data_IF_460616630115
#
_entry.id   IF_460616630115
#
_cell.length_a   1.000
_cell.length_b   1.000
_cell.length_c   1.000
_cell.angle_alpha   90.00
_cell.angle_beta   90.00
_cell.angle_gamma   90.00
#
_symmetry.space_group_name_H-M   'P 1'
#
loop_
_entity.id
_entity.type
_entity.pdbx_description
1 polymer ?
#
# COMPACT_ATOMS: atom_id res chain seq x y z
N UNK A 1 17.48 5.29 8.25
CA UNK A 1 16.84 5.01 7.01
C UNK A 1 15.91 6.42 6.91
N UNK A 2 15.89 6.72 5.71
CA UNK A 2 15.15 8.28 5.75
C UNK A 2 13.87 8.18 4.82
N UNK A 3 12.64 8.68 5.13
CA UNK A 3 11.18 8.39 4.37
C UNK A 3 10.65 9.89 4.18
N UNK A 4 11.32 10.19 3.11
CA UNK A 4 10.75 11.97 2.80
C UNK A 4 9.30 12.01 2.97
N UNK A 5 8.41 11.24 2.12
CA UNK A 5 6.93 11.13 2.21
C UNK A 5 6.21 11.18 3.56
N UNK A 6 7.11 11.09 4.72
CA UNK A 6 6.90 11.40 6.37
C UNK A 6 6.80 12.45 6.66
N UNK A 7 7.52 13.22 5.79
CA UNK A 7 7.49 14.69 6.60
C UNK A 7 6.97 15.66 6.76
N UNK A 8 7.22 16.53 7.75
CA UNK A 8 5.94 17.27 8.56
C UNK A 8 5.47 18.50 7.18
N UNK A 9 6.14 18.87 6.43
CA UNK A 9 5.24 19.63 5.72
C UNK A 9 5.17 19.05 4.45
N UNK A 10 5.57 18.21 3.75
CA UNK A 10 4.97 17.08 3.09
C UNK A 10 3.60 17.01 3.38
N UNK A 11 3.97 16.36 4.29
CA UNK A 11 1.98 15.61 5.02
C UNK A 11 1.43 17.19 5.52
N UNK A 12 1.86 18.10 5.59
CA UNK A 12 1.13 18.82 6.24
C UNK A 12 0.16 19.89 4.44
N UNK A 13 0.90 19.57 3.40
CA UNK A 13 0.82 20.56 2.31
C UNK A 13 -0.11 19.05 1.93
N UNK A 14 -0.02 17.87 1.89
CA UNK A 14 -0.91 16.86 1.41
C UNK A 14 -2.22 16.89 2.24
N UNK A 15 -2.23 17.44 3.21
CA UNK A 15 -3.34 17.66 4.07
C UNK A 15 -4.41 18.79 3.66
N UNK A 16 -3.76 19.86 2.91
CA UNK A 16 -4.55 21.00 2.51
C UNK A 16 -5.33 20.23 1.15
N UNK A 17 -4.70 19.37 0.60
CA UNK A 17 -5.75 19.20 -0.55
C UNK A 17 -6.96 18.45 -0.73
N UNK A 18 -7.90 18.26 -1.34
CA UNK A 18 -8.83 17.79 -0.90
C UNK A 18 -8.83 15.99 -1.44
N UNK A 19 -9.34 15.57 -1.08
CA UNK A 19 -9.75 13.83 -1.40
C UNK A 19 -9.79 13.29 -3.26
N UNK A 20 -10.72 14.33 -3.49
CA UNK A 20 -11.45 14.28 -4.93
C UNK A 20 -9.88 14.65 -5.99
N UNK A 21 -8.91 15.84 -5.08
CA UNK A 21 -7.92 15.80 -6.48
C UNK A 21 -7.03 14.90 -5.92
N UNK A 22 -6.52 14.38 -5.02
CA UNK A 22 -5.62 13.17 -4.99
C UNK A 22 -6.15 11.90 -5.63
N UNK A 23 -7.62 11.37 -5.38
CA UNK A 23 -8.20 10.64 -6.34
C UNK A 23 -9.10 11.29 -7.85
N UNK A 24 -8.19 10.93 -8.91
CA UNK A 24 -9.75 11.75 -10.02
C UNK A 24 -9.62 10.14 -10.56
N UNK A 25 -10.76 9.46 -11.05
CA UNK A 25 -11.50 8.18 -11.48
C UNK A 25 -10.72 7.40 -10.88
N UNK A 26 -9.89 6.59 -11.88
CA UNK A 26 -8.98 5.24 -11.90
C UNK A 26 -7.59 6.14 -11.50
N UNK A 27 -7.50 6.72 -11.87
CA UNK A 27 -6.03 7.62 -11.48
C UNK A 27 -5.83 8.27 -10.05
N UNK A 28 -4.70 6.91 -9.28
CA UNK A 28 -4.63 7.30 -8.11
C UNK A 28 -2.99 8.47 -7.95
N UNK A 29 -3.03 9.22 -6.85
CA UNK A 29 -1.74 9.96 -6.36
C UNK A 29 -2.08 11.04 -7.67
N UNK A 30 -2.69 11.54 -7.89
CA UNK A 30 -3.43 12.68 -9.08
C UNK A 30 -2.43 13.89 -9.28
N UNK A 31 -2.32 14.51 -7.99
CA UNK A 31 -1.79 15.77 -7.42
C UNK A 31 -0.39 15.29 -7.47
N UNK A 32 0.23 14.19 -6.86
CA UNK A 32 1.58 13.58 -6.73
C UNK A 32 2.07 13.56 -7.84
N UNK A 33 1.61 12.83 -8.93
CA UNK A 33 1.72 12.95 -10.29
C UNK A 33 2.25 14.12 -10.96
N UNK A 34 1.27 14.82 -11.30
CA UNK A 34 1.46 16.05 -11.90
C UNK A 34 2.53 17.18 -11.06
N UNK A 35 2.53 16.97 -9.60
CA UNK A 35 3.52 17.77 -9.15
C UNK A 35 5.59 17.01 -9.88
N UNK A 36 4.90 16.36 -10.23
CA UNK A 36 6.53 15.35 -10.31
C UNK A 36 7.00 15.69 -12.37
N UNK A 37 5.77 15.86 -12.76
CA UNK A 37 6.20 16.06 -14.20
C UNK A 37 7.45 16.81 -14.81
N UNK A 38 7.73 17.86 -13.97
CA UNK A 38 8.77 18.99 -14.24
C UNK A 38 9.79 18.06 -14.02
N UNK A 39 10.17 16.87 -13.34
CA UNK A 39 11.06 16.46 -13.07
C UNK A 39 11.25 14.85 -13.51
N UNK A 40 10.48 14.07 -13.96
CA UNK A 40 10.85 12.66 -14.86
C UNK A 40 9.62 12.35 -15.78
N UNK A 41 10.18 11.74 -16.79
CA UNK A 41 9.32 11.28 -18.17
C UNK A 41 7.93 10.60 -17.51
N UNK A 42 6.94 11.23 -18.46
CA UNK A 42 5.83 10.56 -18.69
C UNK A 42 5.21 9.11 -18.34
N UNK A 43 6.50 8.06 -18.55
CA UNK A 43 6.32 6.79 -18.55
C UNK A 43 6.52 6.83 -16.91
N UNK A 44 7.63 7.65 -16.44
CA UNK A 44 7.89 6.64 -15.04
C UNK A 44 6.40 6.92 -14.42
N UNK A 45 6.22 8.44 -14.70
CA UNK A 45 5.11 8.91 -13.66
C UNK A 45 3.65 8.09 -13.57
N UNK A 46 3.53 7.62 -14.93
CA UNK A 46 1.86 7.73 -15.49
C UNK A 46 2.01 5.96 -15.30
N UNK A 47 3.06 5.37 -15.19
CA UNK A 47 2.77 3.88 -15.15
C UNK A 47 2.14 3.29 -14.07
N UNK A 48 1.33 2.29 -14.28
CA UNK A 48 0.76 0.99 -13.10
C UNK A 48 1.50 0.70 -12.39
N UNK A 49 0.91 0.82 -11.01
CA UNK A 49 1.52 0.87 -9.45
C UNK A 49 1.88 -0.55 -9.50
N UNK A 50 3.57 -0.40 -9.47
CA UNK A 50 4.10 -1.59 -9.31
C UNK A 50 4.01 -1.95 -7.82
N UNK A 51 4.35 -3.76 -7.61
CA UNK A 51 4.39 -4.35 -6.23
C UNK A 51 5.97 -3.49 -5.78
N UNK A 52 6.29 -4.03 -4.50
CA UNK A 52 7.41 -3.97 -4.13
C UNK A 52 8.22 -4.92 -4.86
N UNK A 53 10.13 -4.87 -5.28
CA UNK A 53 10.81 -5.51 -5.83
C UNK A 53 11.00 -6.54 -5.35
N UNK A 54 10.57 -7.25 -4.58
CA UNK A 54 10.76 -8.04 -3.39
C UNK A 54 9.84 -9.25 -3.86
N UNK A 55 9.50 -10.73 -4.03
CA UNK A 55 8.54 -11.32 -4.61
C UNK A 55 7.55 -11.72 -3.04
N UNK A 56 7.51 -10.79 -2.58
CA UNK A 56 6.39 -10.84 -1.33
C UNK A 56 5.00 -11.59 -1.17
N UNK A 57 4.55 -11.94 -2.45
CA UNK A 57 3.33 -12.60 -3.15
C UNK A 57 4.03 -14.18 -2.95
N UNK A 58 4.94 -14.56 -3.39
CA UNK A 58 5.49 -15.75 -3.23
C UNK A 58 5.98 -16.10 -1.98
N UNK A 59 6.78 -15.48 -1.41
CA UNK A 59 7.21 -15.25 0.04
C UNK A 59 5.92 -15.72 0.62
N UNK A 60 5.18 -15.00 0.89
CA UNK A 60 3.85 -14.86 1.47
C UNK A 60 2.75 -16.37 1.79
N UNK A 61 3.00 -16.99 0.32
CA UNK A 61 2.05 -17.76 0.13
C UNK A 61 2.83 -19.47 0.06
N UNK A 62 4.21 -19.11 0.15
CA UNK A 62 5.12 -20.13 0.11
C UNK A 62 5.88 -20.23 1.22
N UNK A 63 7.01 -19.68 1.38
CA UNK A 63 7.97 -19.76 1.89
C UNK A 63 7.83 -19.17 3.46
N UNK A 64 6.65 -18.51 3.77
CA UNK A 64 6.34 -18.01 5.17
C UNK A 64 5.00 -18.67 4.89
N UNK A 65 4.09 -19.02 4.21
CA UNK A 65 3.16 -19.38 4.67
C UNK A 65 3.12 -19.90 5.92
N UNK A 66 3.85 -21.08 6.39
CA UNK A 66 3.34 -21.26 8.44
C UNK A 66 3.20 -20.22 8.86
N UNK A 67 4.77 -19.14 9.07
CA UNK A 67 4.67 -17.94 9.45
C UNK A 67 3.05 -16.95 9.52
N UNK A 68 2.94 -17.16 8.49
CA UNK A 68 1.69 -15.98 8.26
C UNK A 68 0.32 -16.66 8.49
N UNK A 69 0.17 -17.89 8.53
CA UNK A 69 -0.98 -18.85 9.12
C UNK A 69 -0.92 -18.56 10.46
N UNK A 70 0.36 -18.77 11.52
CA UNK A 70 0.49 -18.76 12.78
C UNK A 70 -0.27 -17.04 13.18
N UNK A 71 0.69 -16.33 12.87
CA UNK A 71 0.10 -14.88 13.19
C UNK A 71 -1.34 -14.34 12.86
N UNK A 72 -1.77 -15.04 11.96
CA UNK A 72 -3.32 -14.25 11.83
C UNK A 72 -4.22 -15.59 12.09
N UNK A 73 -4.15 -16.60 11.69
CA UNK A 73 -5.18 -17.76 12.10
C UNK A 73 -5.08 -17.96 14.25
N UNK A 74 -4.00 -18.37 14.25
CA UNK A 74 -3.85 -18.32 15.97
C UNK A 74 -3.23 -16.64 16.66
N UNK A 75 -4.09 -15.28 15.76
CA UNK A 75 -3.83 -13.97 16.29
C UNK A 75 -4.49 -13.44 16.49
N UNK A 76 -4.57 -12.20 17.61
CA UNK A 76 -5.31 -11.78 18.36
C UNK A 76 -6.46 -11.00 17.28
N UNK A 77 -6.47 -10.72 16.23
CA UNK A 77 -7.64 -10.45 15.04
C UNK A 77 -8.11 -11.38 15.32
N UNK A 78 -8.11 -12.56 14.92
CA UNK A 78 -9.11 -14.26 14.63
C UNK A 78 -9.80 -14.63 16.13
N UNK A 79 -8.70 -14.12 17.22
CA UNK A 79 -9.09 -14.69 18.52
C UNK A 79 -10.33 -13.04 19.48
N UNK A 80 -10.39 -11.89 18.61
CA UNK A 80 -10.93 -10.94 19.33
C UNK A 80 -12.51 -11.21 18.15
N UNK A 81 -12.53 -11.65 17.00
CA UNK A 81 -13.73 -11.80 16.24
C UNK A 81 -13.57 -10.82 15.60
N UNK A 82 -12.19 -9.74 15.00
CA UNK A 82 -12.22 -8.95 14.02
C UNK A 82 -12.33 -9.70 13.06
N UNK A 83 -12.04 -10.66 12.77
CA UNK A 83 -11.83 -11.50 11.41
C UNK A 83 -12.02 -12.97 11.86
N UNK A 84 -12.71 -13.72 10.79
CA UNK A 84 -13.52 -14.97 10.26
C UNK A 84 -12.28 -16.20 10.05
N UNK A 85 -12.34 -16.85 11.30
CA UNK A 85 -10.85 -18.20 11.38
C UNK A 85 -11.78 -18.84 10.26
N UNK A 86 -12.50 -19.56 10.11
CA UNK A 86 -12.87 -20.42 9.17
C UNK A 86 -13.18 -19.77 7.95
N UNK A 87 -13.16 -18.29 7.36
CA UNK A 87 -13.28 -18.07 5.89
C UNK A 87 -11.87 -18.00 5.87
N UNK A 88 -10.57 -17.65 6.75
CA UNK A 88 -9.76 -17.25 6.08
C UNK A 88 -8.67 -18.76 6.30
N UNK A 89 -9.46 -19.92 6.88
CA UNK A 89 -8.61 -21.28 6.58
C UNK A 89 -9.10 -21.90 5.05
N UNK A 90 -10.19 -21.49 4.88
CA UNK A 90 -11.08 -21.52 3.16
C UNK A 90 -10.36 -20.54 1.73
N UNK A 91 -9.26 -19.89 2.04
CA UNK A 91 -8.45 -18.77 1.48
C UNK A 91 -7.21 -19.31 1.01
#
# INVERSE_FOLDING_TARGET
>A
VRVPYVDKQVVAAAFTISGGEKIRGRQTKAVLKRAAEPWLSREVIYRPKGLFSAPLRAWIRRDLRSMVDDLLLGGVMVGSGFLNGDYLRRM
#
